data_IF_094021428446
#
_entry.id   IF_094021428446
#
_cell.length_a   1.000
_cell.length_b   1.000
_cell.length_c   1.000
_cell.angle_alpha   90.00
_cell.angle_beta   90.00
_cell.angle_gamma   90.00
#
_symmetry.space_group_name_H-M   'P 1'
#
loop_
_entity.id
_entity.type
_entity.pdbx_description
1 polymer ?
#
# COMPACT_ATOMS: atom_id res chain seq x y z
N UNK A 1 5.69 -4.75 -7.86
CA UNK A 1 5.33 -3.35 -7.88
C UNK A 1 4.87 -3.29 -9.50
N UNK A 2 3.68 -2.95 -9.83
CA UNK A 2 3.21 -2.68 -10.45
C UNK A 2 3.40 -1.02 -11.46
N UNK A 3 3.88 0.16 -10.53
CA UNK A 3 4.20 1.21 -10.77
C UNK A 3 5.59 1.53 -9.60
N UNK A 4 6.35 1.98 -9.97
CA UNK A 4 7.13 2.59 -9.54
C UNK A 4 8.01 4.55 -9.60
N UNK A 5 8.05 4.59 -8.35
CA UNK A 5 8.75 5.75 -8.56
C UNK A 5 7.63 7.04 -8.93
N UNK A 6 7.65 8.15 -9.59
CA UNK A 6 6.58 9.17 -10.30
C UNK A 6 5.44 9.48 -9.11
N UNK A 7 5.62 9.20 -8.01
CA UNK A 7 4.46 9.58 -6.96
C UNK A 7 4.64 11.31 -6.68
N UNK A 8 3.56 11.97 -6.95
CA UNK A 8 3.03 12.82 -6.40
C UNK A 8 3.71 13.51 -5.33
N UNK A 9 3.39 12.46 -4.35
CA UNK A 9 3.52 12.72 -2.81
C UNK A 9 4.84 13.42 -2.43
N UNK A 10 4.86 13.52 -0.92
CA UNK A 10 6.02 14.56 -0.38
C UNK A 10 6.56 13.58 0.33
N UNK A 11 6.33 12.44 1.41
CA UNK A 11 6.92 11.65 1.89
C UNK A 11 7.87 11.40 2.22
N UNK A 12 9.01 12.18 3.02
CA UNK A 12 10.35 12.54 3.22
C UNK A 12 10.99 10.82 3.17
N UNK A 13 10.43 10.06 3.65
CA UNK A 13 10.92 9.07 4.03
C UNK A 13 10.37 7.45 2.90
N UNK A 14 10.13 8.32 1.20
CA UNK A 14 9.87 7.44 0.53
C UNK A 14 10.79 7.71 -0.89
N UNK A 15 10.85 6.70 -1.20
CA UNK A 15 12.02 7.02 -2.46
C UNK A 15 11.32 7.22 -3.62
N UNK A 16 9.83 6.53 -3.34
CA UNK A 16 8.89 6.79 -4.86
C UNK A 16 8.79 8.60 -5.04
N UNK A 17 8.76 9.55 -4.68
CA UNK A 17 8.35 10.61 -4.62
C UNK A 17 9.33 11.23 -5.80
N UNK A 18 8.38 11.96 -6.56
CA UNK A 18 9.17 12.57 -8.11
C UNK A 18 10.05 13.31 -7.87
N UNK A 19 10.62 14.10 -6.74
CA UNK A 19 10.70 15.12 -6.40
C UNK A 19 12.88 13.83 -6.22
N UNK A 20 12.52 12.49 -5.80
CA UNK A 20 13.67 11.68 -5.01
C UNK A 20 14.85 11.80 -6.01
N UNK A 21 16.27 11.60 -5.81
CA UNK A 21 17.53 11.59 -6.64
C UNK A 21 17.88 9.85 -6.31
N UNK A 22 16.96 9.56 -5.51
CA UNK A 22 17.02 7.87 -5.33
C UNK A 22 17.57 6.77 -6.77
N UNK A 23 18.36 5.93 -6.45
CA UNK A 23 18.61 5.38 -7.49
C UNK A 23 17.65 4.32 -7.64
N UNK A 24 16.31 4.32 -8.23
CA UNK A 24 14.99 3.12 -8.49
C UNK A 24 15.00 3.39 -9.72
N UNK A 25 14.09 2.20 -10.17
CA UNK A 25 13.71 1.73 -11.64
C UNK A 25 12.64 2.93 -11.52
N UNK A 26 11.60 3.81 -12.50
CA UNK A 26 11.10 4.73 -12.76
C UNK A 26 10.28 4.37 -14.17
N UNK A 27 8.88 3.19 -13.65
CA UNK A 27 7.98 2.97 -15.08
C UNK A 27 7.04 3.32 -14.25
N UNK A 28 6.06 4.08 -15.32
CA UNK A 28 4.34 4.24 -15.30
C UNK A 28 3.04 2.91 -15.36
N UNK A 29 3.76 1.73 -15.45
CA UNK A 29 3.18 0.38 -15.31
C UNK A 29 3.83 -1.06 -16.18
N UNK A 30 4.30 -2.08 -15.17
CA UNK A 30 4.90 -3.05 -15.46
C UNK A 30 4.02 -3.98 -16.14
N UNK A 31 4.65 -4.71 -17.52
CA UNK A 31 3.67 -5.45 -18.30
C UNK A 31 3.11 -6.57 -18.02
N UNK A 32 1.98 -6.96 -18.37
CA UNK A 32 1.18 -8.07 -17.63
C UNK A 32 2.24 -9.38 -17.70
N UNK A 33 3.02 -9.47 -18.86
CA UNK A 33 3.73 -10.76 -18.54
C UNK A 33 5.09 -10.78 -17.22
N UNK A 34 5.48 -9.93 -17.30
CA UNK A 34 6.39 -9.70 -15.90
C UNK A 34 5.45 -9.40 -14.65
N UNK A 35 4.41 -8.88 -14.68
CA UNK A 35 3.46 -9.45 -13.70
C UNK A 35 3.20 -10.44 -13.26
N UNK A 36 2.57 -11.31 -14.64
CA UNK A 36 2.41 -13.27 -14.08
C UNK A 36 3.61 -13.97 -13.65
N UNK A 37 5.16 -13.63 -14.27
CA UNK A 37 6.20 -13.91 -14.16
C UNK A 37 6.51 -14.10 -12.80
N UNK A 38 6.36 -13.12 -12.04
CA UNK A 38 6.47 -12.50 -10.73
C UNK A 38 5.64 -13.31 -9.77
N UNK A 39 4.45 -12.76 -10.46
CA UNK A 39 3.23 -14.10 -9.23
C UNK A 39 3.91 -15.04 -9.19
N UNK A 40 4.00 -16.56 -10.46
CA UNK A 40 3.92 -17.20 -10.70
C UNK A 40 5.31 -17.86 -10.16
N UNK A 41 6.35 -17.07 -9.88
CA UNK A 41 7.77 -17.22 -9.27
C UNK A 41 7.67 -16.90 -7.59
N UNK A 42 6.79 -16.21 -7.22
CA UNK A 42 6.76 -16.07 -5.81
C UNK A 42 6.07 -17.15 -5.15
N UNK A 43 4.78 -18.27 -6.00
CA UNK A 43 4.15 -19.39 -5.60
C UNK A 43 4.89 -19.96 -5.46
N UNK A 44 5.35 -20.27 -6.63
CA UNK A 44 6.59 -21.33 -7.04
C UNK A 44 7.69 -21.52 -5.43
N UNK A 45 8.07 -20.14 -5.28
CA UNK A 45 8.54 -19.85 -4.28
C UNK A 45 8.24 -20.12 -2.37
N UNK A 46 6.66 -20.70 -2.58
CA UNK A 46 5.90 -20.76 -1.04
C UNK A 46 5.27 -19.25 -0.39
N UNK A 47 5.16 -18.39 -1.61
CA UNK A 47 4.22 -17.21 -0.99
C UNK A 47 2.57 -17.84 -1.14
N UNK A 48 2.25 -17.44 -0.08
CA UNK A 48 0.42 -17.73 0.40
C UNK A 48 -0.12 -16.56 0.13
N UNK A 49 0.56 -15.19 -0.13
CA UNK A 49 0.17 -13.56 -0.65
C UNK A 49 0.71 -12.80 -1.25
N UNK A 50 0.45 -12.57 -2.10
CA UNK A 50 0.75 -11.48 -3.45
C UNK A 50 0.35 -10.70 -2.85
N UNK A 51 1.50 -9.03 -3.22
CA UNK A 51 1.19 -7.93 -2.89
C UNK A 51 1.22 -7.39 -4.19
N UNK A 52 0.09 -6.86 -5.03
CA UNK A 52 0.20 -5.81 -6.15
C UNK A 52 0.27 -4.40 -5.59
N UNK A 53 1.65 -3.60 -5.67
CA UNK A 53 1.82 -2.55 -5.51
C UNK A 53 2.16 -1.14 -6.14
N UNK A 54 1.23 -0.60 -6.52
CA UNK A 54 1.62 1.13 -7.30
C UNK A 54 1.95 2.14 -6.74
N UNK A 55 2.96 2.80 -7.15
CA UNK A 55 2.97 3.74 -6.76
C UNK A 55 1.93 5.08 -6.79
N UNK A 56 1.62 5.92 -5.99
CA UNK A 56 0.79 7.44 -6.40
C UNK A 56 0.47 7.46 -5.31
N UNK A 57 -0.69 8.89 -5.61
CA UNK A 57 -1.72 9.48 -4.21
C UNK A 57 -2.74 8.41 -4.32
N UNK A 58 -3.33 8.01 -5.32
CA UNK A 58 -4.38 7.18 -5.20
C UNK A 58 -5.19 6.55 -7.24
N UNK A 59 -5.42 5.75 -7.70
CA UNK A 59 -5.47 5.00 -8.48
C UNK A 59 -7.06 6.06 -9.05
N UNK A 60 -6.80 5.85 -10.87
CA UNK A 60 -8.18 6.23 -11.46
C UNK A 60 -8.79 5.14 -11.76
N UNK A 61 -10.15 5.16 -11.96
CA UNK A 61 -10.83 3.91 -12.67
C UNK A 61 -10.82 3.55 -13.39
N UNK A 62 -9.66 3.74 -14.40
CA UNK A 62 -8.72 2.77 -15.66
C UNK A 62 -7.83 1.88 -14.79
N UNK A 63 -6.75 2.86 -13.92
CA UNK A 63 -5.81 2.27 -12.91
C UNK A 63 -6.60 0.60 -12.13
N UNK A 64 -7.49 1.21 -11.71
CA UNK A 64 -8.31 -0.05 -10.64
C UNK A 64 -9.01 -1.03 -11.82
N UNK A 65 -9.24 -0.79 -13.13
CA UNK A 65 -10.12 -1.70 -13.99
C UNK A 65 -9.03 -3.05 -14.41
N UNK A 66 -7.55 -1.97 -14.41
CA UNK A 66 -6.12 -3.03 -14.90
C UNK A 66 -5.61 -3.40 -13.83
N UNK A 67 -5.92 -3.61 -12.62
CA UNK A 67 -5.33 -4.24 -11.35
C UNK A 67 -6.49 -5.52 -10.75
N UNK A 68 -7.72 -4.88 -11.03
CA UNK A 68 -9.10 -5.89 -10.99
C UNK A 68 -8.78 -6.83 -11.89
N UNK A 69 -8.61 -6.93 -13.20
CA UNK A 69 -7.86 -7.60 -14.22
C UNK A 69 -7.06 -8.59 -13.90
N UNK A 70 -6.07 -7.90 -13.10
CA UNK A 70 -4.71 -9.29 -12.50
C UNK A 70 -5.56 -9.80 -11.37
N UNK A 71 -6.20 -8.93 -10.92
CA UNK A 71 -6.64 -10.05 -9.68
C UNK A 71 -7.09 -10.96 -9.55
N UNK A 72 -7.88 -10.89 -10.83
CA UNK A 72 -8.86 -11.53 -11.30
C UNK A 72 -8.04 -13.06 -11.83
N UNK A 73 -6.97 -12.34 -12.79
CA UNK A 73 -6.15 -13.59 -13.61
C UNK A 73 -5.69 -14.33 -12.34
N UNK A 74 -5.18 -13.78 -11.61
CA UNK A 74 -4.14 -14.57 -10.20
C UNK A 74 -5.35 -15.53 -9.18
N UNK A 75 -6.37 -15.35 -9.00
CA UNK A 75 -7.60 -15.33 -8.44
C UNK A 75 -8.20 -16.92 -9.38
N UNK A 76 -8.14 -16.52 -10.70
CA UNK A 76 -8.45 -17.86 -11.58
C UNK A 76 -8.13 -19.27 -11.75
N UNK A 77 -6.03 -18.92 -11.42
CA UNK A 77 -5.17 -19.69 -11.72
C UNK A 77 -4.72 -20.23 -10.33
N UNK A 78 -4.91 -19.49 -9.16
CA UNK A 78 -4.56 -19.81 -7.97
C UNK A 78 -5.62 -19.65 -6.71
N UNK A 79 -6.76 -19.78 -6.57
CA UNK A 79 -8.12 -19.39 -5.72
C UNK A 79 -7.63 -19.57 -4.43
N UNK A 80 -6.85 -20.32 -4.01
CA UNK A 80 -6.15 -20.42 -2.39
C UNK A 80 -4.75 -19.10 -2.11
N UNK A 81 -4.45 -18.33 -3.06
CA UNK A 81 -3.22 -17.61 -3.29
C UNK A 81 -3.98 -16.34 -2.61
N UNK A 82 -3.53 -15.49 -0.94
CA UNK A 82 -4.55 -14.30 -1.30
C UNK A 82 -3.44 -13.31 -2.38
N UNK A 83 -4.51 -12.25 -2.50
CA UNK A 83 -4.35 -11.05 -3.28
C UNK A 83 -4.14 -9.73 -2.19
N UNK A 84 -3.07 -9.58 -2.25
CA UNK A 84 -3.02 -7.53 -1.15
C UNK A 84 -3.34 -6.92 -2.49
N UNK A 85 -3.71 -5.54 -2.48
CA UNK A 85 -3.86 -4.03 -3.46
C UNK A 85 -3.17 -3.41 -2.46
N UNK A 86 -2.49 -2.70 -3.20
CA UNK A 86 -1.73 -1.44 -2.43
C UNK A 86 -1.71 -0.33 -3.64
N UNK A 87 -2.83 0.71 -3.65
CA UNK A 87 -2.80 1.77 -4.71
C UNK A 87 -2.70 3.47 -4.57
N UNK A 88 -2.74 3.58 -3.13
CA UNK A 88 -2.92 4.71 -2.20
C UNK A 88 -4.62 4.75 -1.61
N UNK A 89 -4.77 6.03 -1.92
CA UNK A 89 -6.20 6.41 -1.43
C UNK A 89 -7.32 5.88 -1.94
N UNK A 90 -8.47 5.36 -1.91
CA UNK A 90 -9.49 4.80 -2.31
C UNK A 90 -10.79 5.02 -1.65
N UNK A 91 -11.88 5.49 -2.81
CA UNK A 91 -13.47 5.66 -1.99
C UNK A 91 -13.86 4.33 -2.38
N UNK A 92 -15.05 4.35 -1.65
CA UNK A 92 -16.23 3.26 -1.10
C UNK A 92 -16.49 2.28 -2.90
N UNK A 93 -16.55 3.19 -3.94
CA UNK A 93 -16.72 2.83 -5.22
C UNK A 93 -15.52 2.15 -5.60
N UNK A 94 -14.47 2.23 -5.35
CA UNK A 94 -13.49 1.48 -5.93
C UNK A 94 -13.27 0.62 -4.93
N UNK A 95 -13.03 0.67 -3.55
CA UNK A 95 -12.83 -0.19 -2.86
C UNK A 95 -13.73 -1.47 -3.25
N UNK A 96 -14.96 -1.53 -3.46
CA UNK A 96 -16.24 -2.10 -3.67
C UNK A 96 -15.54 -2.98 -4.85
N UNK A 97 -15.20 -2.31 -6.02
CA UNK A 97 -14.80 -2.86 -7.58
C UNK A 97 -13.69 -3.83 -7.40
N UNK A 98 -12.48 -3.41 -5.84
CA UNK A 98 -11.24 -3.98 -6.02
C UNK A 98 -11.68 -5.19 -5.09
N UNK A 99 -12.63 -5.39 -4.24
CA UNK A 99 -13.44 -6.18 -3.51
C UNK A 99 -13.87 -7.65 -4.29
N UNK A 100 -14.65 -7.53 -5.32
CA UNK A 100 -15.81 -7.70 -6.24
C UNK A 100 -14.54 -8.41 -7.39
N UNK A 101 -13.51 -7.86 -7.67
CA UNK A 101 -12.68 -8.48 -8.29
C UNK A 101 -11.40 -9.60 -7.39
N UNK A 102 -11.96 -10.26 -6.41
CA UNK A 102 -11.44 -10.94 -5.60
C UNK A 102 -10.34 -10.65 -4.79
N UNK A 103 -9.69 -9.68 -4.53
CA UNK A 103 -8.94 -9.13 -3.51
C UNK A 103 -9.07 -9.76 -2.13
N UNK A 104 -8.54 -9.85 -1.32
CA UNK A 104 -9.02 -10.61 -0.02
C UNK A 104 -8.42 -9.11 1.09
N UNK A 105 -7.31 -8.59 0.42
CA UNK A 105 -7.07 -7.54 1.33
C UNK A 105 -6.52 -6.12 0.83
N UNK A 106 -6.36 -5.30 1.67
CA UNK A 106 -5.42 -3.98 1.01
C UNK A 106 -4.79 -2.95 1.78
N UNK A 107 -3.63 -3.38 1.50
CA UNK A 107 -2.47 -2.18 1.93
C UNK A 107 -2.78 -0.66 2.42
N UNK A 108 -3.28 -0.07 3.28
CA UNK A 108 -3.01 1.11 3.38
C UNK A 108 -2.18 1.69 4.32
N UNK A 109 -0.56 2.40 4.73
CA UNK A 109 -0.07 2.03 6.21
C UNK A 109 -0.29 4.12 6.70
N UNK A 110 -0.14 3.56 7.87
CA UNK A 110 -0.23 4.74 8.98
C UNK A 110 0.91 5.13 8.92
N UNK A 111 2.02 4.51 8.37
CA UNK A 111 3.37 4.66 8.62
C UNK A 111 4.22 5.47 9.73
N UNK A 112 3.55 6.56 10.60
CA UNK A 112 3.53 7.11 11.79
C UNK A 112 2.48 7.48 12.87
N UNK A 113 2.74 7.62 13.75
CA UNK A 113 1.66 8.25 15.08
C UNK A 113 1.28 9.95 14.34
N UNK A 114 -0.10 10.06 14.75
CA UNK A 114 -0.65 11.15 14.20
C UNK A 114 0.09 12.63 14.34
N UNK A 115 0.48 12.34 15.69
CA UNK A 115 1.40 13.48 16.39
C UNK A 115 2.27 14.06 15.63
N UNK A 116 3.12 12.81 14.90
CA UNK A 116 4.45 13.09 14.03
C UNK A 116 4.08 13.06 12.69
N UNK A 117 2.88 12.75 12.09
CA UNK A 117 2.33 12.99 10.53
C UNK A 117 2.88 14.29 9.79
N UNK A 118 2.48 15.40 10.29
CA UNK A 118 3.08 16.45 9.86
C UNK A 118 4.85 16.92 9.28
N UNK A 119 5.30 16.23 9.68
CA UNK A 119 7.16 15.84 10.20
C UNK A 119 7.27 14.95 8.84
N UNK A 120 6.15 14.36 8.70
CA UNK A 120 6.66 12.98 7.66
C UNK A 120 6.13 13.69 6.23
N UNK A 121 5.33 13.93 6.49
CA UNK A 121 4.18 14.44 4.96
C UNK A 121 3.54 15.40 5.18
N UNK A 122 3.27 16.30 3.74
CA UNK A 122 2.93 17.52 3.88
C UNK A 122 1.44 17.71 3.13
N UNK A 123 1.17 16.60 2.16
CA UNK A 123 0.50 16.32 1.11
C UNK A 123 -0.92 15.94 1.51
N UNK A 124 -0.55 15.07 2.50
CA UNK A 124 -2.01 14.01 3.23
C UNK A 124 -1.87 14.04 4.21
N UNK A 125 -3.05 13.84 5.00
CA UNK A 125 -3.13 14.05 6.48
C UNK A 125 -3.22 12.36 6.73
N UNK A 126 -3.00 12.23 8.50
CA UNK A 126 -3.27 11.02 8.54
C UNK A 126 -4.48 10.87 9.09
N UNK A 127 -5.52 11.70 9.16
CA UNK A 127 -7.10 11.25 9.45
C UNK A 127 -7.36 10.95 7.40
N UNK A 128 -7.00 11.59 6.51
CA UNK A 128 -7.06 11.11 5.46
C UNK A 128 -6.90 9.82 5.01
N UNK A 129 -6.11 8.67 6.02
CA UNK A 129 -5.01 7.77 5.31
C UNK A 129 -6.18 6.47 6.59
N UNK A 130 -6.87 6.97 7.62
CA UNK A 130 -7.17 6.35 8.30
C UNK A 130 -9.30 6.25 7.69
N UNK A 131 -9.19 7.61 7.28
CA UNK A 131 -10.92 7.09 6.34
C UNK A 131 -10.31 6.46 5.16
N UNK A 132 -9.50 6.32 4.57
CA UNK A 132 -9.57 4.92 3.35
C UNK A 132 -9.33 3.40 3.99
N UNK A 133 -8.53 3.64 5.36
CA UNK A 133 -8.58 2.04 5.86
C UNK A 133 -9.79 1.98 6.63
N UNK A 134 -11.07 2.84 7.37
CA UNK A 134 -12.61 2.75 7.74
C UNK A 134 -13.19 1.66 5.82
N UNK A 135 -12.91 3.08 5.34
CA UNK A 135 -14.01 2.51 3.82
C UNK A 135 -13.52 1.25 3.51
N UNK A 136 -11.84 0.57 3.47
CA UNK A 136 -11.59 -0.63 2.80
C UNK A 136 -12.29 -1.49 3.69
N UNK A 137 -12.61 -1.35 5.11
CA UNK A 137 -13.38 -2.53 6.17
C UNK A 137 -14.64 -2.51 5.54
N UNK A 138 -15.10 -1.47 5.09
CA UNK A 138 -16.74 -1.32 4.98
C UNK A 138 -17.26 -1.92 3.87
N UNK A 139 -15.84 -2.10 2.86
CA UNK A 139 -15.78 -2.96 1.56
C UNK A 139 -15.67 -4.45 1.75
N UNK A 140 -15.45 -4.93 2.84
CA UNK A 140 -15.22 -6.44 3.00
C UNK A 140 -14.31 -6.85 2.90
N UNK A 141 -13.00 -5.87 2.62
CA UNK A 141 -11.69 -6.11 2.17
C UNK A 141 -11.05 -6.00 3.60
N UNK A 142 -10.00 -7.07 4.05
CA UNK A 142 -9.08 -6.58 5.06
C UNK A 142 -8.06 -6.07 5.14
N UNK A 143 -8.36 -4.79 6.15
CA UNK A 143 -7.23 -3.82 6.51
C UNK A 143 -5.98 -4.20 6.56
N UNK A 144 -4.70 -3.51 5.84
CA UNK A 144 -3.05 -3.87 6.50
C UNK A 144 -2.96 -2.63 6.44
N UNK A 145 -2.50 -2.04 7.65
CA UNK A 145 -2.22 -0.58 7.61
C UNK A 145 -1.05 -0.69 8.93
N UNK A 146 0.18 -0.34 8.59
CA UNK A 146 1.15 -0.49 9.34
C UNK A 146 2.33 0.95 9.68
N UNK A 147 3.30 0.48 10.27
CA UNK A 147 4.22 2.01 10.89
C UNK A 147 5.46 1.62 10.16
N UNK A 148 6.34 2.49 10.24
CA UNK A 148 7.57 2.62 10.08
C UNK A 148 8.59 3.22 11.38
N UNK A 149 9.26 2.38 11.80
CA UNK A 149 9.91 2.87 13.01
C UNK A 149 11.63 3.38 12.44
N UNK A 150 11.40 4.83 13.49
CA UNK A 150 12.88 5.64 12.66
C UNK A 150 12.81 6.38 12.12
N UNK A 151 11.58 7.38 12.01
CA UNK A 151 11.44 8.58 11.40
C UNK A 151 11.33 9.71 12.34
N UNK A 152 12.14 9.41 13.90
CA UNK A 152 11.98 10.68 15.01
C UNK A 152 10.85 10.22 15.53
N UNK A 153 9.64 9.55 15.75
CA UNK A 153 8.83 9.04 16.47
C UNK A 153 9.15 8.77 18.32
N UNK A 154 8.45 8.73 19.36
CA UNK A 154 9.06 8.83 20.32
C UNK A 154 8.11 7.20 20.42
N UNK A 155 8.75 6.01 21.71
CA UNK A 155 8.17 4.79 21.81
C UNK A 155 6.45 5.17 22.23
N UNK A 156 6.27 5.76 23.12
CA UNK A 156 4.71 6.52 23.55
C UNK A 156 3.92 6.61 22.17
N UNK A 157 4.31 7.08 20.83
CA UNK A 157 3.78 7.56 19.74
C UNK A 157 3.52 6.47 18.90
N UNK A 158 4.82 5.30 18.74
CA UNK A 158 4.33 4.14 18.47
C UNK A 158 3.06 3.06 19.10
N UNK A 159 3.07 3.08 20.30
CA UNK A 159 2.38 2.34 20.86
C UNK A 159 0.79 3.45 20.76
N UNK A 160 0.64 4.25 20.72
CA UNK A 160 -0.50 4.97 20.46
C UNK A 160 -0.88 4.78 19.16
N UNK A 161 0.00 4.43 17.77
CA UNK A 161 -0.26 4.51 16.84
C UNK A 161 -0.86 3.25 16.06
N UNK A 162 -0.67 2.23 16.91
CA UNK A 162 -0.75 0.77 17.55
C UNK A 162 -2.12 0.58 17.82
N UNK A 163 -2.66 1.29 19.17
CA UNK A 163 -3.92 1.11 19.71
C UNK A 163 -5.06 1.58 18.71
N UNK A 164 -4.47 2.75 17.66
CA UNK A 164 -5.25 3.78 16.93
C UNK A 164 -5.61 2.80 15.54
N UNK A 165 -4.95 2.54 15.25
CA UNK A 165 -5.41 0.67 14.48
C UNK A 165 -5.70 -0.02 14.67
N UNK A 166 -5.85 -0.16 16.10
CA UNK A 166 -6.79 -1.95 16.24
C UNK A 166 -8.76 -0.95 16.62
N UNK A 167 -8.47 0.54 16.52
CA UNK A 167 -9.59 1.46 16.95
C UNK A 167 -10.32 1.33 15.49
N UNK A 168 -9.52 0.90 14.58
CA UNK A 168 -10.22 1.47 12.83
C UNK A 168 -10.12 -0.46 12.86
N UNK A 169 -10.01 -1.20 13.85
CA UNK A 169 -9.99 -2.60 13.04
C UNK A 169 -9.40 -3.16 11.85
N UNK A 170 -7.97 -2.81 11.84
CA UNK A 170 -7.03 -3.16 11.11
C UNK A 170 -6.60 -4.42 11.73
N UNK A 171 -6.84 -5.77 10.23
CA UNK A 171 -6.61 -7.10 10.69
C UNK A 171 -4.98 -7.39 10.56
N UNK A 172 -4.09 -6.64 10.11
CA UNK A 172 -2.49 -6.78 10.05
C UNK A 172 -1.71 -5.48 10.11
N UNK A 173 -0.39 -5.36 10.86
CA UNK A 173 0.09 -4.38 11.19
C UNK A 173 1.70 -4.62 10.87
N UNK A 174 1.80 -4.46 9.46
CA UNK A 174 3.26 -4.44 9.22
C UNK A 174 4.51 -3.69 10.07
N UNK A 175 5.67 -4.13 10.55
CA UNK A 175 6.28 -3.16 11.37
C UNK A 175 7.83 -3.04 10.57
N UNK A 176 7.49 -1.86 9.79
CA UNK A 176 9.02 -2.02 9.40
C UNK A 176 10.06 -0.80 9.57
N UNK A 177 11.16 -1.08 9.48
CA UNK A 177 12.23 0.07 10.15
C UNK A 177 12.67 0.64 8.74
N UNK A 178 13.25 1.96 8.70
CA UNK A 178 13.57 2.80 8.07
C UNK A 178 15.29 2.37 7.76
N UNK A 179 15.41 2.42 6.80
CA UNK A 179 16.58 1.91 5.91
C UNK A 179 16.86 2.81 5.20
N UNK A 180 17.52 3.85 5.57
CA UNK A 180 18.23 4.93 4.76
C UNK A 180 18.65 5.01 3.60
N UNK A 181 18.00 5.41 2.01
CA UNK A 181 18.38 4.96 1.30
C UNK A 181 18.76 6.02 0.39
N UNK A 182 20.33 6.24 -0.21
CA UNK A 182 20.81 7.84 -0.80
C UNK A 182 19.80 8.13 -1.66
N UNK A 183 19.58 9.35 -1.84
CA UNK A 183 18.92 10.01 -2.55
C UNK A 183 17.32 10.21 -2.38
N UNK A 184 16.91 9.55 -1.05
CA UNK A 184 15.86 9.84 -0.82
C UNK A 184 15.58 11.09 0.05
N UNK A 185 14.91 11.88 0.06
CA UNK A 185 14.63 13.66 1.15
C UNK A 185 14.69 13.22 2.48
#
# INVERSE_FOLDING_TARGET
NLKSGLCPEDCFYCSQRLSSQANIMKYSWADPETVHNAVEAGIAGGARRVCMVASGHGPSSRDVERVNAMVRDVKSEHPNVEVCVCMGFVDKDKAESIKEAGADSYNHNANTAQSNYRDICTTHTYEERMETVDVLKEAGLSPCSGVIVGMGETDEELVDVIFDLRKHGVDSVPVNFLLPFEGTP
#
